data_IF_773672337520
#
_entry.id   IF_773672337520
#
_cell.length_a   1.000
_cell.length_b   1.000
_cell.length_c   1.000
_cell.angle_alpha   90.00
_cell.angle_beta   90.00
_cell.angle_gamma   90.00
#
_symmetry.space_group_name_H-M   'P 1'
#
loop_
_entity.id
_entity.type
_entity.pdbx_description
1 polymer ?
#
# COMPACT_ATOMS: atom_id res chain seq x y z
N UNK A 1 40.15 -7.91 17.94
CA UNK A 1 39.02 -7.79 17.92
C UNK A 1 38.91 -6.08 18.55
N UNK A 2 39.56 -5.83 19.45
CA UNK A 2 39.44 -4.42 20.40
C UNK A 2 39.75 -3.01 18.94
N UNK A 3 41.04 -3.30 18.93
CA UNK A 3 41.62 -2.45 17.59
C UNK A 3 41.18 -2.05 16.44
N UNK A 4 40.11 -3.25 15.93
CA UNK A 4 39.31 -3.25 14.92
C UNK A 4 37.96 -2.00 15.17
N UNK A 5 37.33 -2.92 16.27
CA UNK A 5 36.72 -2.10 16.72
C UNK A 5 36.10 -0.71 17.01
N UNK A 6 37.37 -0.32 17.53
CA UNK A 6 37.99 1.62 17.57
C UNK A 6 37.83 2.02 16.20
N UNK A 7 38.21 1.52 15.40
CA UNK A 7 38.68 1.93 13.78
C UNK A 7 37.28 1.87 13.06
N UNK A 8 36.08 1.31 13.90
CA UNK A 8 34.75 1.36 12.59
C UNK A 8 33.97 1.85 12.96
N UNK A 9 33.76 3.06 12.80
CA UNK A 9 32.79 4.27 13.09
C UNK A 9 32.22 4.95 11.35
N UNK A 10 30.59 4.53 11.64
CA UNK A 10 29.76 4.56 11.01
C UNK A 10 28.58 4.96 11.31
N UNK A 11 28.10 6.19 10.60
CA UNK A 11 27.01 7.13 11.08
C UNK A 11 25.81 6.72 10.09
N UNK A 12 24.89 6.77 10.26
CA UNK A 12 23.83 6.54 9.49
C UNK A 12 22.56 7.61 10.00
N UNK A 13 21.98 8.31 9.06
CA UNK A 13 20.71 9.38 9.60
C UNK A 13 19.86 8.76 9.13
N UNK A 14 19.13 8.53 10.62
CA UNK A 14 17.79 7.88 10.54
C UNK A 14 16.48 8.81 10.37
N UNK A 15 15.13 8.54 10.62
CA UNK A 15 14.08 9.19 10.87
C UNK A 15 13.73 10.47 10.23
N UNK A 16 14.71 10.71 9.22
CA UNK A 16 14.44 11.92 8.35
C UNK A 16 13.79 11.43 6.92
N UNK A 17 12.92 12.31 6.54
CA UNK A 17 12.11 12.16 5.33
C UNK A 17 12.89 12.32 4.04
N UNK A 18 13.02 12.15 3.32
CA UNK A 18 13.59 12.08 2.08
C UNK A 18 12.50 12.17 0.70
N UNK A 19 12.52 13.44 -0.02
CA UNK A 19 11.77 13.17 -1.05
C UNK A 19 12.18 12.98 -2.21
N UNK A 20 11.25 11.84 -3.67
CA UNK A 20 12.02 12.00 -4.82
C UNK A 20 12.43 13.43 -5.32
N UNK A 21 13.23 13.31 -6.24
CA UNK A 21 13.44 14.64 -7.54
C UNK A 21 12.54 14.20 -8.45
N UNK A 22 11.88 15.37 -8.40
CA UNK A 22 10.86 15.65 -9.37
C UNK A 22 11.37 16.97 -10.54
N UNK A 23 11.04 16.41 -12.20
CA UNK A 23 12.04 16.95 -13.07
C UNK A 23 11.14 18.17 -13.23
N UNK A 24 11.55 19.60 -12.66
CA UNK A 24 11.50 20.46 -12.35
C UNK A 24 11.23 21.50 -14.00
N UNK A 25 10.48 22.42 -14.52
CA UNK A 25 11.17 23.12 -15.45
C UNK A 25 12.26 24.52 -15.31
N UNK A 26 13.02 25.04 -15.67
CA UNK A 26 14.23 25.94 -15.36
C UNK A 26 13.39 26.91 -14.54
N UNK A 27 13.55 27.05 -13.70
CA UNK A 27 13.52 28.28 -13.14
C UNK A 27 12.24 28.02 -12.04
N UNK A 28 11.47 27.06 -11.88
CA UNK A 28 10.09 27.01 -11.45
C UNK A 28 10.53 26.37 -10.49
N UNK A 29 10.08 26.55 -8.89
CA UNK A 29 9.86 25.57 -7.75
C UNK A 29 8.73 24.34 -7.69
N UNK A 30 8.83 23.03 -6.90
CA UNK A 30 7.53 22.71 -7.26
C UNK A 30 5.93 23.08 -6.43
N UNK A 31 6.50 23.97 -5.57
CA UNK A 31 5.16 24.63 -5.14
C UNK A 31 4.74 25.48 -6.54
N UNK A 32 5.26 26.32 -6.83
CA UNK A 32 4.82 27.16 -8.25
C UNK A 32 4.02 25.83 -9.30
N UNK A 33 4.51 25.21 -9.66
CA UNK A 33 4.29 23.88 -10.64
C UNK A 33 3.25 23.53 -9.86
N UNK A 34 2.95 23.12 -8.51
CA UNK A 34 1.83 22.33 -7.61
C UNK A 34 0.58 23.49 -7.89
N UNK A 35 0.79 24.53 -7.35
CA UNK A 35 -0.38 25.52 -7.57
C UNK A 35 -0.33 25.70 -9.32
N UNK A 36 0.36 25.88 -10.33
CA UNK A 36 -0.26 25.93 -12.03
C UNK A 36 -1.26 24.81 -12.30
N UNK A 37 -0.77 23.83 -11.80
CA UNK A 37 -1.53 22.52 -12.19
C UNK A 37 -2.71 22.46 -11.26
N UNK A 38 -2.99 22.45 -10.07
CA UNK A 38 -4.35 22.84 -8.75
C UNK A 38 -5.03 24.03 -10.34
N UNK A 39 -4.69 25.28 -10.07
CA UNK A 39 -5.42 26.26 -11.17
C UNK A 39 -5.81 25.94 -13.03
N UNK A 40 -4.99 24.76 -13.30
CA UNK A 40 -5.66 24.19 -14.26
C UNK A 40 -6.63 23.18 -14.13
N UNK A 41 -6.85 22.48 -12.99
CA UNK A 41 -7.79 21.39 -12.68
C UNK A 41 -8.88 22.56 -12.52
N UNK A 42 -8.85 23.42 -11.65
CA UNK A 42 -9.98 24.10 -11.15
C UNK A 42 -10.87 24.63 -12.56
N UNK A 43 -10.41 25.04 -13.41
CA UNK A 43 -10.80 25.27 -14.99
C UNK A 43 -11.17 24.25 -15.40
N UNK A 44 -11.24 23.26 -15.72
CA UNK A 44 -11.14 21.84 -16.07
C UNK A 44 -11.86 21.04 -15.43
N UNK A 45 -12.49 21.64 -14.57
CA UNK A 45 -13.52 21.25 -13.86
C UNK A 45 -14.59 22.50 -13.38
N UNK A 46 -14.53 23.67 -14.25
CA UNK A 46 -15.58 24.63 -14.32
C UNK A 46 -15.80 25.31 -12.94
N UNK A 47 -14.75 25.28 -11.79
CA UNK A 47 -14.79 25.60 -10.17
C UNK A 47 -14.46 26.96 -9.91
N UNK A 48 -14.05 27.48 -11.30
CA UNK A 48 -13.54 28.81 -10.91
C UNK A 48 -13.91 29.90 -10.55
N UNK A 49 -15.65 29.74 -10.27
CA UNK A 49 -16.55 31.04 -9.75
C UNK A 49 -16.94 30.48 -8.04
N UNK A 50 -16.40 29.65 -7.78
CA UNK A 50 -16.25 29.22 -6.32
C UNK A 50 -15.49 29.83 -5.68
N UNK A 51 -15.55 30.75 -4.82
CA UNK A 51 -14.36 31.78 -3.74
C UNK A 51 -14.35 30.82 -2.74
N UNK A 52 -15.17 29.76 -1.95
CA UNK A 52 -14.67 28.34 -0.92
C UNK A 52 -13.66 27.33 -1.70
N UNK A 53 -13.79 27.32 -3.34
CA UNK A 53 -12.92 26.71 -3.93
C UNK A 53 -11.25 26.87 -3.57
N UNK A 54 -11.43 28.42 -3.71
CA UNK A 54 -9.65 29.15 -3.50
C UNK A 54 -9.38 28.99 -2.80
N UNK A 55 -10.33 29.67 -1.88
CA UNK A 55 -9.91 29.51 -0.32
C UNK A 55 -9.16 28.48 0.30
N UNK A 56 -10.08 27.40 0.57
CA UNK A 56 -9.77 25.44 0.44
C UNK A 56 -8.29 25.77 -0.32
N UNK A 57 -8.16 25.67 -1.29
CA UNK A 57 -7.00 25.10 -2.14
C UNK A 57 -5.38 26.00 -1.79
N UNK A 58 -6.19 27.18 -1.33
CA UNK A 58 -4.76 28.38 -1.33
C UNK A 58 -4.43 28.40 0.21
N UNK A 59 -5.15 27.86 1.19
CA UNK A 59 -4.87 27.22 2.45
C UNK A 59 -4.65 25.60 2.42
N UNK A 60 -4.68 25.18 1.69
CA UNK A 60 -4.04 23.40 1.90
C UNK A 60 -2.73 23.93 1.09
N UNK A 61 -2.65 24.52 -0.21
CA UNK A 61 -1.14 24.65 -0.78
C UNK A 61 -0.56 25.48 -0.04
N UNK A 62 -0.67 26.31 1.50
CA UNK A 62 0.19 27.25 2.46
C UNK A 62 1.02 25.80 2.98
N UNK A 63 -0.46 25.28 3.67
CA UNK A 63 0.45 24.04 4.24
C UNK A 63 1.39 22.86 3.68
N UNK A 64 0.98 22.33 2.72
CA UNK A 64 1.87 21.76 1.40
C UNK A 64 3.11 21.86 1.23
N UNK A 65 3.25 23.53 0.90
CA UNK A 65 4.39 24.06 0.55
C UNK A 65 5.60 24.33 2.19
N UNK A 66 4.60 24.09 3.55
CA UNK A 66 5.37 24.83 4.99
C UNK A 66 5.94 23.69 5.43
N UNK A 67 5.05 21.97 4.89
CA UNK A 67 5.87 20.99 4.99
C UNK A 67 6.84 20.57 4.05
N UNK A 68 6.76 21.13 2.89
CA UNK A 68 7.82 20.78 1.51
C UNK A 68 7.38 19.24 1.27
N UNK A 69 6.23 19.70 0.84
CA UNK A 69 5.85 18.39 0.34
C UNK A 69 5.18 18.15 -1.09
N UNK A 70 5.17 19.39 -1.99
CA UNK A 70 4.78 19.62 -3.07
C UNK A 70 5.63 18.87 -4.21
N UNK A 71 6.68 18.02 -4.07
CA UNK A 71 7.15 16.83 -4.90
C UNK A 71 6.43 15.98 -5.22
N UNK A 72 6.20 15.54 -3.64
CA UNK A 72 5.16 14.56 -3.59
C UNK A 72 4.12 14.24 -4.11
N UNK A 73 3.52 15.33 -3.91
CA UNK A 73 2.49 15.22 -4.45
C UNK A 73 2.25 15.41 -6.84
N UNK A 74 3.90 16.08 -6.78
CA UNK A 74 3.67 15.91 -8.50
C UNK A 74 4.21 14.70 -8.98
N UNK A 75 5.05 14.13 -7.88
CA UNK A 75 5.13 12.49 -8.09
C UNK A 75 4.17 11.89 -8.18
N UNK A 76 2.65 11.82 -7.33
CA UNK A 76 2.00 11.55 -7.61
C UNK A 76 0.63 11.69 -8.77
N UNK A 77 0.95 12.68 -8.91
CA UNK A 77 -0.18 13.22 -9.57
C UNK A 77 0.33 13.08 -11.19
N UNK A 78 1.37 12.92 -11.37
CA UNK A 78 2.09 12.18 -12.64
C UNK A 78 1.97 10.68 -12.92
N UNK A 79 2.25 10.48 -11.65
CA UNK A 79 1.88 8.62 -11.58
C UNK A 79 0.27 8.08 -12.58
N UNK A 80 -0.71 9.16 -11.55
CA UNK A 80 -2.09 9.04 -11.68
C UNK A 80 -2.18 9.61 -13.02
N UNK A 81 -1.78 10.62 -13.87
CA UNK A 81 -2.17 11.35 -14.94
C UNK A 81 -1.34 10.17 -15.93
N UNK A 82 -0.43 9.73 -16.21
CA UNK A 82 0.26 8.43 -16.38
C UNK A 82 -0.98 7.29 -16.37
N UNK A 83 -1.46 6.76 -15.36
CA UNK A 83 -2.74 5.57 -15.84
C UNK A 83 -3.57 6.09 -16.33
N UNK A 84 -4.08 7.21 -16.12
CA UNK A 84 -5.36 8.21 -16.65
C UNK A 84 -5.10 8.09 -18.21
N UNK A 85 -4.04 8.66 -18.70
CA UNK A 85 -3.99 8.56 -20.39
C UNK A 85 -3.68 7.24 -20.98
N UNK A 86 -3.62 6.36 -20.13
CA UNK A 86 -2.91 4.83 -20.57
C UNK A 86 -4.20 3.64 -20.65
N UNK A 87 -5.56 4.94 -20.17
CA UNK A 87 -6.99 3.93 -19.76
C UNK A 87 -6.23 2.53 -18.84
N UNK A 88 -5.78 3.12 -17.85
CA UNK A 88 -5.30 2.21 -16.30
C UNK A 88 -6.41 2.81 -15.17
N UNK A 89 -7.34 1.92 -15.00
CA UNK A 89 -8.45 2.94 -13.93
C UNK A 89 -7.47 2.82 -12.76
N UNK A 90 -7.60 3.83 -11.92
CA UNK A 90 -7.16 3.84 -10.69
C UNK A 90 -8.40 4.19 -9.68
N UNK A 91 -7.63 3.98 -8.45
CA UNK A 91 -8.53 4.16 -7.24
C UNK A 91 -7.72 4.68 -5.62
N UNK A 92 -8.09 5.40 -5.11
CA UNK A 92 -7.25 6.24 -4.33
C UNK A 92 -8.32 5.81 -2.44
N UNK A 93 -6.85 5.36 -1.46
CA UNK A 93 -7.71 5.02 0.01
C UNK A 93 -6.81 6.44 0.27
N UNK A 94 -7.70 6.05 1.56
CA UNK A 94 -7.52 7.09 3.37
C UNK A 94 -7.88 8.31 3.11
N UNK A 95 -7.16 8.89 3.86
CA UNK A 95 -7.87 10.50 3.96
C UNK A 95 -7.91 11.63 2.86
N UNK A 96 -6.80 11.06 1.88
CA UNK A 96 -6.61 11.90 0.73
C UNK A 96 -7.59 12.38 0.19
N UNK A 97 -8.80 11.65 0.36
CA UNK A 97 -10.19 12.33 -0.25
C UNK A 97 -10.26 13.79 0.04
N UNK A 98 -10.02 13.84 1.27
CA UNK A 98 -10.18 15.08 2.12
C UNK A 98 -9.50 16.78 1.52
N UNK A 99 -8.45 16.37 0.75
CA UNK A 99 -7.99 17.34 0.15
C UNK A 99 -8.80 17.87 -1.39
N UNK A 100 -8.79 18.90 -1.46
CA UNK A 100 -9.25 19.84 -2.50
C UNK A 100 -7.83 19.56 -3.85
N UNK A 101 -7.04 20.08 -3.16
CA UNK A 101 -5.09 19.85 -3.83
C UNK A 101 -5.38 18.99 -5.21
N UNK A 102 -5.46 17.84 -4.04
CA UNK A 102 -5.59 16.30 -4.89
C UNK A 102 -6.54 15.96 -5.83
N UNK A 103 -7.84 16.80 -5.63
CA UNK A 103 -8.64 16.36 -6.15
C UNK A 103 -8.89 17.31 -7.85
N UNK A 104 -8.32 18.75 -7.64
CA UNK A 104 -8.46 19.46 -8.72
C UNK A 104 -6.53 18.77 -9.45
N UNK A 105 -6.02 18.13 -9.23
CA UNK A 105 -5.37 17.45 -9.59
C UNK A 105 -5.64 16.10 -10.23
N UNK A 106 -6.76 15.60 -10.07
CA UNK A 106 -7.39 14.15 -11.05
C UNK A 106 -6.95 12.99 -10.02
N UNK A 107 -5.80 13.29 -8.98
CA UNK A 107 -5.61 12.22 -8.15
C UNK A 107 -7.21 11.57 -7.31
N UNK A 108 -7.78 12.40 -6.74
CA UNK A 108 -9.01 11.55 -5.91
C UNK A 108 -10.06 12.20 -6.99
N UNK A 109 -11.24 11.58 -6.75
CA UNK A 109 -12.29 11.88 -8.05
C UNK A 109 -13.77 12.54 -7.10
N UNK A 110 -13.87 12.67 -5.85
CA UNK A 110 -14.58 13.14 -4.70
C UNK A 110 -14.48 14.45 -4.55
N UNK A 111 -15.57 15.15 -4.32
CA UNK A 111 -15.34 16.75 -4.28
C UNK A 111 -15.19 16.77 -3.05
N UNK A 112 -14.23 17.12 -1.91
CA UNK A 112 -14.21 17.35 -0.38
C UNK A 112 -15.42 18.49 0.10
N UNK A 113 -15.77 19.30 -0.79
CA UNK A 113 -16.19 19.97 -0.09
C UNK A 113 -18.15 19.96 -0.12
N UNK A 114 -18.38 19.53 -1.27
CA UNK A 114 -19.80 18.40 -1.36
C UNK A 114 -19.85 17.43 -0.12
N UNK A 115 -19.22 16.58 0.26
CA UNK A 115 -19.28 15.44 1.10
C UNK A 115 -18.73 15.58 2.22
N UNK A 116 -18.65 17.02 2.63
CA UNK A 116 -18.02 17.43 3.96
C UNK A 116 -16.70 17.07 4.19
N UNK A 117 -15.52 16.78 3.49
CA UNK A 117 -14.38 16.02 4.43
C UNK A 117 -13.01 17.03 4.59
N UNK A 118 -12.86 16.95 5.81
CA UNK A 118 -11.94 17.51 6.23
C UNK A 118 -10.54 17.00 5.51
N UNK A 119 -9.70 18.47 5.66
CA UNK A 119 -8.64 18.28 4.75
C UNK A 119 -7.43 17.59 6.21
N UNK A 120 -7.20 18.21 7.47
CA UNK A 120 -6.16 17.96 8.47
C UNK A 120 -6.49 16.69 8.67
N UNK A 121 -7.25 15.58 8.31
CA UNK A 121 -7.21 13.86 8.37
C UNK A 121 -6.46 13.46 7.48
N UNK A 122 -6.01 14.38 6.14
CA UNK A 122 -5.17 14.43 5.63
C UNK A 122 -4.00 14.69 5.77
N UNK A 123 -3.89 15.96 5.86
CA UNK A 123 -2.38 16.82 6.49
C UNK A 123 -2.67 17.28 7.30
N UNK A 124 -2.64 17.08 8.69
CA UNK A 124 -2.42 18.49 9.55
C UNK A 124 -0.84 19.10 9.72
N UNK A 125 -1.01 20.33 9.94
CA UNK A 125 -0.41 21.18 10.19
C UNK A 125 0.60 20.91 11.43
N UNK A 126 -0.10 20.46 12.70
CA UNK A 126 0.79 20.28 14.01
C UNK A 126 1.55 19.03 13.97
N UNK A 127 0.89 17.45 12.88
CA UNK A 127 1.58 16.22 13.06
C UNK A 127 2.49 16.38 12.05
N UNK A 128 3.98 15.81 12.92
CA UNK A 128 5.45 15.79 11.91
C UNK A 128 4.72 14.39 10.89
N UNK A 129 4.49 14.18 11.18
CA UNK A 129 3.69 12.25 9.87
C UNK A 129 3.83 13.04 8.48
N UNK A 130 4.86 12.53 7.15
CA UNK A 130 4.58 12.57 6.07
C UNK A 130 2.99 12.13 5.60
N UNK A 131 2.49 12.53 4.26
CA UNK A 131 1.28 12.63 3.60
C UNK A 131 1.34 10.91 3.19
N UNK A 132 0.35 9.91 3.60
CA UNK A 132 0.31 8.74 2.38
C UNK A 132 -0.45 8.59 1.50
N UNK A 133 -0.33 8.40 0.20
CA UNK A 133 -1.33 8.42 -0.88
C UNK A 133 -1.45 7.09 -1.49
N UNK A 134 -2.19 5.95 -0.68
CA UNK A 134 -1.86 4.79 -1.27
C UNK A 134 -3.14 4.72 -2.70
N UNK A 135 -2.25 4.19 -3.70
CA UNK A 135 -2.69 4.48 -4.72
C UNK A 135 -3.30 2.57 -5.30
N UNK A 136 -4.16 2.71 -5.71
CA UNK A 136 -4.85 1.28 -6.62
C UNK A 136 -5.04 1.44 -7.82
N UNK A 137 -4.39 0.48 -8.70
CA UNK A 137 -4.12 0.20 -9.70
C UNK A 137 -5.31 -0.88 -10.39
N UNK A 138 -5.63 -0.82 -11.46
CA UNK A 138 -6.06 -2.54 -12.07
C UNK A 138 -4.92 -3.32 -11.74
N UNK A 139 -5.09 -4.43 -11.30
CA UNK A 139 -3.92 -5.37 -11.15
C UNK A 139 -3.44 -5.90 -12.08
N UNK A 140 -3.93 -6.28 -13.06
CA UNK A 140 -3.32 -6.68 -14.08
C UNK A 140 -2.66 -5.58 -15.35
N UNK A 141 -2.64 -4.54 -15.08
CA UNK A 141 -2.02 -3.25 -15.20
C UNK A 141 -0.84 -2.36 -14.24
N UNK A 142 -0.65 -2.78 -12.87
CA UNK A 142 -0.30 -2.22 -12.06
C UNK A 142 1.23 -2.23 -13.05
N UNK A 143 1.78 -3.07 -13.60
CA UNK A 143 3.30 -3.33 -13.55
C UNK A 143 3.70 -2.21 -14.82
N UNK A 144 2.50 -1.80 -15.28
CA UNK A 144 2.71 -0.64 -16.67
C UNK A 144 3.00 0.66 -16.00
N UNK A 145 2.78 0.99 -14.46
CA UNK A 145 2.61 2.39 -13.87
C UNK A 145 4.35 2.08 -13.27
N UNK A 146 4.73 1.24 -12.68
CA UNK A 146 5.95 0.79 -11.93
C UNK A 146 7.61 0.72 -13.34
N UNK A 147 6.96 0.36 -14.24
CA UNK A 147 7.78 0.63 -15.38
C UNK A 147 7.67 2.19 -16.07
N UNK A 148 6.49 2.43 -16.10
CA UNK A 148 6.77 4.06 -16.68
C UNK A 148 7.25 4.83 -14.96
N UNK A 149 7.48 4.23 -14.14
CA UNK A 149 8.00 5.09 -12.93
C UNK A 149 9.71 4.92 -13.17
N UNK A 150 10.20 3.70 -13.25
CA UNK A 150 11.46 3.41 -13.26
C UNK A 150 11.79 4.42 -14.61
N UNK A 151 11.14 3.87 -15.79
CA UNK A 151 12.02 5.35 -17.27
C UNK A 151 12.09 6.43 -16.73
N UNK A 152 11.01 7.02 -15.67
CA UNK A 152 10.85 8.69 -15.86
C UNK A 152 12.15 8.73 -14.70
N UNK A 153 11.93 8.06 -13.81
CA UNK A 153 12.37 8.74 -12.68
C UNK A 153 14.16 7.50 -11.83
N UNK A 154 14.53 6.95 -12.82
CA UNK A 154 15.23 6.14 -13.12
C UNK A 154 15.82 5.06 -12.66
N UNK A 155 16.28 3.97 -13.69
CA UNK A 155 16.15 2.41 -13.03
C UNK A 155 16.84 2.11 -11.71
N UNK A 156 17.82 2.83 -11.93
CA UNK A 156 18.52 2.78 -10.38
C UNK A 156 18.06 3.67 -9.27
N UNK A 157 16.75 4.18 -9.40
CA UNK A 157 15.96 5.15 -8.35
C UNK A 157 14.95 4.56 -7.93
N UNK A 158 13.93 3.61 -8.93
CA UNK A 158 13.51 3.20 -8.43
C UNK A 158 13.31 1.50 -8.39
N UNK A 159 12.55 1.02 -6.84
CA UNK A 159 12.71 -0.43 -6.83
C UNK A 159 11.68 -0.64 -6.07
N UNK A 160 11.21 -1.85 -5.95
CA UNK A 160 10.36 -2.47 -5.21
C UNK A 160 10.46 -2.58 -3.66
N UNK A 161 9.98 -2.75 -2.95
CA UNK A 161 10.54 -2.92 -1.11
C UNK A 161 10.72 -4.57 -0.83
N UNK A 162 11.70 -4.94 -0.45
CA UNK A 162 11.54 -6.27 0.09
C UNK A 162 10.40 -6.79 1.35
N UNK A 163 10.63 -7.94 1.64
CA UNK A 163 9.46 -8.46 2.49
C UNK A 163 10.04 -10.01 3.10
N UNK A 164 9.91 -9.71 4.39
CA UNK A 164 10.80 -11.24 5.20
C UNK A 164 9.63 -12.13 5.78
N UNK A 165 9.18 -12.99 5.30
CA UNK A 165 8.34 -14.50 5.97
C UNK A 165 8.60 -14.41 6.97
N UNK A 166 8.12 -14.55 7.97
CA UNK A 166 8.78 -15.25 9.64
C UNK A 166 7.92 -16.32 9.38
N UNK A 167 8.57 -17.35 10.81
CA UNK A 167 7.76 -18.49 10.62
C UNK A 167 6.64 -18.25 11.94
N UNK A 168 5.59 -18.66 11.32
CA UNK A 168 4.20 -18.26 12.06
C UNK A 168 4.23 -19.54 13.09
N UNK A 169 3.73 -19.82 14.18
CA UNK A 169 3.60 -20.65 15.21
C UNK A 169 3.06 -21.99 14.38
N UNK A 170 2.20 -22.17 13.60
CA UNK A 170 1.62 -23.21 12.90
C UNK A 170 2.46 -23.91 12.00
N UNK A 171 3.32 -22.69 11.17
CA UNK A 171 4.34 -23.24 10.43
C UNK A 171 5.60 -23.79 10.88
N UNK A 172 5.93 -23.38 12.14
CA UNK A 172 7.03 -23.66 12.79
C UNK A 172 7.35 -25.30 13.46
N UNK A 173 5.81 -25.06 13.71
CA UNK A 173 5.81 -26.52 14.49
C UNK A 173 5.56 -27.51 13.52
N UNK A 174 5.21 -27.47 11.83
CA UNK A 174 5.19 -27.99 10.89
C UNK A 174 6.66 -28.37 10.34
N UNK A 175 7.51 -27.63 10.41
CA UNK A 175 8.90 -27.66 9.44
C UNK A 175 9.59 -27.85 11.02
N UNK A 176 9.41 -28.31 12.35
CA UNK A 176 9.83 -28.92 13.47
C UNK A 176 9.93 -30.30 13.15
N UNK A 177 8.32 -30.44 13.31
CA UNK A 177 8.30 -31.93 13.03
C UNK A 177 8.42 -32.55 12.00
N UNK A 178 8.86 -31.93 10.59
CA UNK A 178 9.51 -32.61 9.94
C UNK A 178 10.87 -32.88 9.99
N UNK A 179 11.52 -31.78 10.64
CA UNK A 179 13.26 -31.40 11.03
C UNK A 179 13.46 -32.69 11.63
N UNK A 180 12.74 -33.12 12.93
CA UNK A 180 13.30 -33.76 14.24
C UNK A 180 12.63 -35.70 13.56
N UNK A 181 12.22 -35.83 12.07
CA UNK A 181 11.84 -37.24 11.37
C UNK A 181 10.65 -37.80 11.60
N UNK A 182 9.73 -36.78 12.73
CA UNK A 182 8.27 -36.85 12.50
C UNK A 182 7.22 -37.59 11.73
N UNK A 183 6.48 -38.14 11.89
CA UNK A 183 5.35 -38.57 10.94
C UNK A 183 4.57 -37.24 10.41
N UNK A 184 4.04 -36.73 9.38
CA UNK A 184 3.30 -35.45 8.69
C UNK A 184 2.00 -35.38 9.24
N UNK A 185 1.56 -36.28 9.70
CA UNK A 185 0.26 -36.25 10.52
C UNK A 185 0.64 -35.61 11.76
N UNK A 186 1.84 -35.91 12.81
CA UNK A 186 1.89 -35.73 13.98
C UNK A 186 2.24 -33.98 13.78
N UNK A 187 2.89 -33.13 12.79
CA UNK A 187 3.00 -32.02 12.94
C UNK A 187 1.73 -31.01 12.54
N UNK A 188 1.31 -31.77 11.54
CA UNK A 188 -0.63 -31.05 10.80
C UNK A 188 -1.36 -31.36 12.10
N UNK A 189 -1.18 -32.61 12.85
CA UNK A 189 -2.29 -32.50 14.69
C UNK A 189 -2.13 -31.50 14.66
N UNK A 190 -1.10 -31.10 15.83
CA UNK A 190 -0.19 -30.18 16.56
C UNK A 190 -0.99 -29.09 15.74
N UNK A 191 -0.40 -28.49 14.90
CA UNK A 191 -0.72 -27.77 13.72
C UNK A 191 -2.23 -26.75 13.70
N UNK A 192 -3.04 -28.02 14.04
CA UNK A 192 -4.19 -27.54 13.66
C UNK A 192 -5.09 -26.82 14.95
N UNK A 193 -4.52 -27.62 16.29
CA UNK A 193 -4.90 -26.96 17.38
C UNK A 193 -4.36 -25.91 17.94
N UNK A 194 -3.81 -25.18 17.33
CA UNK A 194 -3.41 -23.95 17.34
C UNK A 194 -4.29 -22.97 16.98
N UNK A 195 -4.87 -21.80 18.08
CA UNK A 195 -5.59 -21.08 17.21
C UNK A 195 -5.30 -20.31 16.32
N UNK A 196 -6.33 -19.91 15.10
CA UNK A 196 -6.03 -18.91 14.06
C UNK A 196 -6.16 -17.29 15.17
N UNK A 197 -4.69 -16.65 14.23
CA UNK A 197 -4.94 -15.28 15.53
C UNK A 197 -6.02 -14.08 14.77
N UNK A 198 -5.92 -13.08 15.31
CA UNK A 198 -6.56 -12.13 14.67
C UNK A 198 -5.75 -11.30 13.61
N UNK A 199 -6.46 -10.58 12.93
CA UNK A 199 -5.81 -9.56 11.71
C UNK A 199 -4.64 -8.37 12.58
N UNK A 200 -3.72 -8.53 12.76
CA UNK A 200 -2.63 -7.57 13.27
C UNK A 200 -2.07 -8.70 14.92
N UNK A 201 -2.88 -9.10 15.10
CA UNK A 201 -2.04 -9.65 16.33
C UNK A 201 -2.28 -11.33 15.90
N UNK A 202 -0.94 -11.58 15.58
CA UNK A 202 0.22 -13.08 14.96
C UNK A 202 -0.58 -14.22 16.41
N UNK A 203 -1.32 -15.31 15.86
CA UNK A 203 -0.67 -16.00 17.12
C UNK A 203 0.39 -16.91 17.50
N UNK A 204 1.06 -16.75 18.77
CA UNK A 204 2.45 -17.41 19.52
C UNK A 204 1.67 -18.86 19.89
N UNK A 205 2.79 -19.32 19.83
CA UNK A 205 2.79 -21.34 20.81
C UNK A 205 2.38 -21.02 21.67
N UNK A 206 3.13 -19.96 22.77
CA UNK A 206 2.76 -19.83 24.44
C UNK A 206 1.43 -19.44 24.64
N UNK A 207 0.49 -18.36 23.53
CA UNK A 207 -0.67 -17.86 24.11
C UNK A 207 -1.89 -19.13 23.36
N UNK A 208 -0.81 -19.83 22.26
CA UNK A 208 -2.29 -21.40 22.14
C UNK A 208 -2.19 -22.28 23.13
N UNK A 209 -1.31 -22.48 23.91
CA UNK A 209 -0.84 -23.35 25.06
C UNK A 209 -1.96 -22.68 26.38
N UNK A 210 -1.90 -21.44 26.20
CA UNK A 210 -2.92 -21.15 27.63
C UNK A 210 -4.58 -20.90 27.16
N UNK A 211 -4.59 -20.74 25.58
CA UNK A 211 -6.21 -20.81 24.95
C UNK A 211 -6.77 -22.12 24.50
N UNK A 212 -6.19 -23.36 24.76
CA UNK A 212 -6.31 -24.19 23.77
C UNK A 212 -5.70 -25.73 24.68
N UNK A 213 -7.29 -26.07 25.73
CA UNK A 213 -6.77 -26.84 26.82
C UNK A 213 -6.22 -28.35 26.06
N UNK A 214 -7.15 -28.83 24.74
CA UNK A 214 -6.70 -29.97 23.92
C UNK A 214 -4.95 -29.85 23.47
N UNK A 215 -4.17 -28.48 23.14
CA UNK A 215 -2.81 -28.23 22.81
C UNK A 215 -1.75 -28.78 24.26
N UNK A 216 -2.68 -28.02 24.99
CA UNK A 216 -1.91 -28.63 26.74
C UNK A 216 -2.00 -29.92 27.14
N UNK A 217 -2.66 -30.63 26.92
CA UNK A 217 -3.03 -32.06 27.20
C UNK A 217 -1.96 -32.43 26.15
N UNK A 218 -1.83 -32.47 24.89
CA UNK A 218 -0.73 -33.30 24.20
C UNK A 218 0.85 -32.51 24.40
N UNK A 219 1.20 -31.55 24.77
CA UNK A 219 2.02 -31.36 25.13
C UNK A 219 2.23 -31.86 26.64
N UNK A 220 1.99 -31.87 27.47
CA UNK A 220 2.08 -33.16 28.62
C UNK A 220 2.46 -34.41 28.43
N UNK A 221 1.29 -34.34 27.77
CA UNK A 221 1.32 -36.54 27.38
C UNK A 221 2.25 -36.90 26.39
N UNK A 222 2.06 -36.01 25.20
CA UNK A 222 3.02 -36.62 24.33
C UNK A 222 4.79 -36.26 24.50
N UNK A 223 5.46 -37.08 24.04
CA UNK A 223 7.11 -36.65 24.27
C UNK A 223 7.43 -35.99 23.25
N UNK A 224 7.03 -36.67 21.86
CA UNK A 224 6.99 -36.08 20.53
C UNK A 224 6.50 -34.52 19.87
N UNK A 225 5.60 -34.44 20.64
CA UNK A 225 4.67 -33.55 20.37
C UNK A 225 5.42 -32.05 21.62
N UNK A 226 5.53 -32.45 22.55
CA UNK A 226 6.36 -31.48 23.49
C UNK A 226 7.99 -31.27 23.02
N UNK A 227 8.58 -31.90 22.32
CA UNK A 227 9.93 -32.00 21.95
C UNK A 227 10.07 -30.72 20.19
N UNK A 228 8.50 -31.07 19.73
CA UNK A 228 8.46 -30.20 18.90
C UNK A 228 7.92 -29.05 18.69
N UNK A 229 7.19 -29.34 19.95
CA UNK A 229 6.50 -27.64 20.49
C UNK A 229 7.71 -26.90 20.78
N UNK A 230 8.53 -27.25 21.88
CA UNK A 230 9.75 -26.74 22.49
C UNK A 230 10.73 -26.29 21.56
N UNK A 231 11.18 -26.81 20.80
CA UNK A 231 11.79 -26.38 19.77
C UNK A 231 11.22 -25.25 18.34
N UNK A 232 9.85 -25.56 18.21
CA UNK A 232 9.12 -24.88 17.44
C UNK A 232 9.14 -22.89 18.14
N UNK A 233 8.54 -23.08 19.57
CA UNK A 233 9.04 -21.81 20.41
C UNK A 233 10.30 -21.35 20.18
N UNK A 234 11.51 -21.95 19.86
CA UNK A 234 12.87 -21.24 19.81
C UNK A 234 12.77 -20.46 18.37
N UNK A 235 12.18 -21.18 17.75
CA UNK A 235 12.27 -20.30 16.09
C UNK A 235 11.19 -19.68 15.44
N UNK A 236 9.72 -20.16 16.30
CA UNK A 236 9.29 -18.98 16.08
C UNK A 236 9.23 -17.25 15.69
N UNK A 237 9.03 -16.63 14.88
CA UNK A 237 9.19 -14.99 14.66
C UNK A 237 10.38 -15.13 13.89
N UNK A 238 11.47 -16.16 13.54
CA UNK A 238 12.34 -16.36 12.79
C UNK A 238 12.49 -15.85 11.28
N UNK A 239 13.01 -14.77 10.65
CA UNK A 239 13.02 -14.96 9.27
C UNK A 239 13.02 -16.25 8.79
N UNK A 240 12.17 -16.72 7.46
CA UNK A 240 12.69 -17.57 6.47
C UNK A 240 12.90 -17.42 5.16
N UNK A 241 11.91 -16.60 4.54
CA UNK A 241 12.12 -16.26 3.33
C UNK A 241 11.87 -14.88 2.72
N UNK A 242 12.76 -14.13 1.97
CA UNK A 242 12.88 -13.24 1.51
C UNK A 242 11.49 -13.28 0.56
N UNK A 243 10.79 -11.97 0.20
CA UNK A 243 9.95 -11.80 -0.45
C UNK A 243 9.67 -10.55 -1.21
N UNK A 244 8.55 -9.85 -2.03
CA UNK A 244 8.75 -8.59 -2.58
C UNK A 244 7.20 -8.31 -2.18
N UNK A 245 7.53 -7.17 -1.44
CA UNK A 245 6.26 -6.15 -0.96
C UNK A 245 4.69 -6.17 -1.99
N UNK A 246 3.77 -6.73 -2.06
CA UNK A 246 2.40 -6.63 -2.78
C UNK A 246 2.56 -4.75 -3.13
N UNK A 247 2.74 -4.06 -2.35
CA UNK A 247 2.13 -2.61 -3.14
C UNK A 247 3.72 -1.98 -3.37
N UNK A 248 4.25 -1.54 -1.98
CA UNK A 248 5.68 -1.07 -1.62
C UNK A 248 6.64 -0.87 -3.13
N UNK A 249 6.49 0.54 -3.58
CA UNK A 249 7.74 0.71 -4.36
C UNK A 249 8.19 1.86 -3.31
N UNK A 250 9.62 2.28 -3.76
CA UNK A 250 10.29 3.69 -3.32
C UNK A 250 11.25 4.01 -4.90
N UNK A 251 10.68 5.24 -4.39
CA UNK A 251 11.84 6.46 -4.88
C UNK A 251 12.38 7.20 -4.78
N UNK A 252 13.97 7.14 -5.03
CA UNK A 252 15.08 7.94 -3.80
C UNK A 252 15.55 9.09 -4.99
N UNK A 253 15.51 10.28 -4.51
CA UNK A 253 16.65 11.54 -4.97
C UNK A 253 17.53 10.91 -5.69
N UNK A 254 18.99 10.09 -5.23
CA UNK A 254 20.01 9.50 -5.78
C UNK A 254 19.99 8.73 -6.13
N UNK A 255 20.70 7.50 -6.74
CA UNK A 255 20.97 6.06 -6.92
C UNK A 255 20.12 5.44 -5.57
N UNK A 256 19.36 4.17 -5.59
CA UNK A 256 18.96 3.57 -4.31
C UNK A 256 20.04 3.08 -3.65
N UNK A 257 21.36 2.74 -4.29
CA UNK A 257 22.54 1.95 -3.67
C UNK A 257 22.86 2.92 -2.33
N UNK A 258 22.69 4.50 -2.70
CA UNK A 258 23.41 5.04 -1.78
C UNK A 258 22.60 5.22 -0.56
N UNK A 259 21.69 4.45 -0.82
CA UNK A 259 20.30 4.55 0.70
C UNK A 259 20.05 3.01 1.11
N UNK A 260 19.79 1.97 0.62
CA UNK A 260 19.71 0.62 0.33
C UNK A 260 20.28 -0.25 -0.43
N UNK A 261 20.87 -1.41 0.21
CA UNK A 261 21.44 -2.38 -0.69
C UNK A 261 20.35 -3.21 -1.51
N UNK A 262 20.74 -3.34 -2.55
CA UNK A 262 19.74 -4.10 -3.52
C UNK A 262 19.65 -5.73 -3.34
N UNK A 263 18.62 -6.21 -4.28
CA UNK A 263 18.71 -7.66 -4.71
C UNK A 263 17.86 -8.09 -5.69
N UNK A 264 18.45 -8.96 -6.70
CA UNK A 264 17.03 -9.62 -7.71
C UNK A 264 15.82 -10.05 -6.80
N UNK A 265 14.89 -9.88 -7.46
CA UNK A 265 13.47 -10.96 -7.14
C UNK A 265 13.89 -12.38 -6.94
N UNK A 266 14.16 -12.76 -5.41
CA UNK A 266 14.29 -14.31 -5.15
C UNK A 266 13.39 -15.09 -6.29
N UNK A 267 12.09 -14.50 -6.66
CA UNK A 267 11.38 -15.45 -8.13
C UNK A 267 12.03 -15.36 -9.62
N UNK A 268 12.94 -14.65 -9.37
CA UNK A 268 13.59 -14.72 -10.46
C UNK A 268 12.77 -13.80 -11.70
N UNK A 269 12.13 -13.04 -11.58
CA UNK A 269 11.22 -12.16 -12.34
C UNK A 269 12.18 -10.76 -12.95
N UNK A 270 13.17 -10.85 -12.76
CA UNK A 270 14.54 -9.76 -13.23
C UNK A 270 14.00 -8.27 -12.43
N UNK A 271 13.46 -8.17 -11.75
CA UNK A 271 13.07 -7.08 -10.57
C UNK A 271 13.92 -6.97 -9.67
N UNK A 272 14.63 -5.67 -9.24
CA UNK A 272 15.10 -5.61 -8.22
C UNK A 272 14.42 -5.00 -7.17
N UNK A 273 14.39 -5.59 -5.64
CA UNK A 273 13.92 -5.39 -4.80
C UNK A 273 15.35 -4.47 -3.93
N UNK A 274 14.64 -3.90 -2.44
CA UNK A 274 15.40 -2.98 -1.35
C UNK A 274 15.62 -4.81 -1.04
N UNK A 275 17.00 -4.41 0.14
CA UNK A 275 16.86 -5.42 0.93
C UNK A 275 16.55 -4.92 2.74
N UNK A 276 16.21 -3.55 2.50
CA UNK A 276 15.67 -3.23 3.68
C UNK A 276 14.23 -3.53 3.38
N UNK A 277 13.51 -3.81 4.61
CA UNK A 277 11.87 -4.14 4.47
C UNK A 277 10.93 -2.76 4.71
N UNK A 278 9.87 -2.13 4.73
CA UNK A 278 8.78 -1.53 5.00
C UNK A 278 9.41 -0.44 5.82
N UNK A 279 9.93 -0.92 6.87
CA UNK A 279 9.95 -0.06 8.01
C UNK A 279 11.36 0.60 7.81
N UNK A 280 12.68 -0.29 7.60
CA UNK A 280 13.71 0.37 7.79
C UNK A 280 14.46 0.96 6.56
N UNK A 281 13.31 0.75 5.04
CA UNK A 281 13.58 1.62 4.06
C UNK A 281 12.90 2.88 4.31
N UNK A 282 11.66 3.15 5.28
CA UNK A 282 11.05 4.45 5.11
C UNK A 282 11.44 4.94 6.24
N UNK A 283 10.28 5.96 6.25
CA UNK A 283 10.43 6.50 7.74
C UNK A 283 11.12 6.94 8.55
N UNK A 284 10.94 5.59 9.23
CA UNK A 284 11.91 5.12 10.45
C UNK A 284 12.92 4.68 10.45
N UNK A 285 13.43 4.25 9.76
CA UNK A 285 14.56 3.94 8.76
C UNK A 285 15.56 4.84 8.08
N UNK A 286 15.60 4.81 6.94
CA UNK A 286 17.01 5.54 5.98
C UNK A 286 16.04 7.01 5.64
N UNK A 287 14.53 7.01 5.52
CA UNK A 287 13.83 7.91 5.37
C UNK A 287 13.23 7.83 3.76
N UNK A 288 13.42 7.39 3.16
CA UNK A 288 12.82 7.07 1.68
C UNK A 288 11.61 7.09 1.52
N UNK A 289 10.57 8.04 0.63
CA UNK A 289 9.31 8.25 0.72
C UNK A 289 8.94 6.80 -0.39
N UNK A 290 8.08 6.17 0.47
CA UNK A 290 7.21 5.02 -0.09
C UNK A 290 5.90 5.27 -0.84
N UNK A 291 6.01 4.66 -1.53
CA UNK A 291 4.53 5.00 -2.62
C UNK A 291 3.83 3.18 -2.90
N UNK A 292 2.60 2.83 -2.26
CA UNK A 292 2.07 2.29 -1.99
C UNK A 292 1.38 1.74 -3.34
N UNK A 293 1.61 0.63 -4.37
CA UNK A 293 1.42 0.89 -5.93
C UNK A 293 0.32 -0.80 -5.52
N UNK A 294 -1.35 -0.41 -4.98
CA UNK A 294 -1.77 -1.91 -4.79
C UNK A 294 -2.59 -2.28 -6.66
N UNK A 295 -2.82 -3.32 -6.50
CA UNK A 295 -2.94 -4.26 -7.61
C UNK A 295 -4.37 -4.63 -7.68
N UNK A 296 -5.76 -4.12 -7.39
CA UNK A 296 -6.91 -4.49 -7.21
C UNK A 296 -7.72 -4.87 -8.41
N UNK A 297 -8.32 -6.04 -8.22
CA UNK A 297 -9.02 -7.09 -9.10
C UNK A 297 -10.13 -6.31 -9.57
N UNK A 298 -10.56 -5.41 -8.66
CA UNK A 298 -12.01 -5.08 -9.32
C UNK A 298 -12.16 -3.67 -9.83
N UNK A 299 -10.97 -2.87 -9.76
CA UNK A 299 -10.43 -2.35 -11.16
C UNK A 299 -10.48 -3.08 -12.42
N UNK A 300 -9.81 -3.76 -12.57
CA UNK A 300 -9.30 -4.85 -13.63
C UNK A 300 -10.99 -5.20 -14.54
N UNK A 301 -11.58 -5.78 -13.26
CA UNK A 301 -12.78 -6.38 -13.38
C UNK A 301 -14.03 -5.12 -13.92
N UNK A 302 -13.99 -4.19 -13.57
CA UNK A 302 -14.26 -2.79 -13.97
C UNK A 302 -14.28 -2.49 -15.98
N UNK A 303 -12.90 -2.12 -15.68
CA UNK A 303 -12.51 -2.29 -17.00
C UNK A 303 -12.75 -3.26 -17.77
N UNK A 304 -12.87 -4.47 -17.81
CA UNK A 304 -13.54 -5.31 -18.27
C UNK A 304 -14.89 -5.05 -18.98
N UNK A 305 -15.43 -4.96 -18.06
CA UNK A 305 -17.13 -4.90 -17.92
C UNK A 305 -17.62 -3.57 -19.01
N UNK A 306 -17.13 -2.33 -19.31
CA UNK A 306 -17.05 -1.32 -19.59
C UNK A 306 -16.59 -1.44 -21.41
N UNK A 307 -15.49 -1.98 -21.28
CA UNK A 307 -14.75 -3.05 -22.86
C UNK A 307 -16.12 -3.26 -23.60
N UNK A 308 -16.27 -4.51 -22.79
CA UNK A 308 -17.56 -5.81 -22.90
C UNK A 308 -18.83 -4.68 -23.38
N UNK A 309 -19.27 -3.55 -22.69
CA UNK A 309 -20.63 -3.21 -22.67
C UNK A 309 -20.18 -2.33 -24.44
N UNK A 310 -18.63 -1.52 -24.33
CA UNK A 310 -18.48 -0.98 -25.73
C UNK A 310 -18.99 -1.69 -27.36
N UNK A 311 -17.76 -2.98 -26.84
CA UNK A 311 -17.85 -4.05 -27.83
C UNK A 311 -19.51 -4.22 -28.05
N UNK A 312 -19.94 -4.69 -27.28
CA UNK A 312 -21.22 -6.11 -27.24
C UNK A 312 -22.60 -4.96 -27.74
N UNK A 313 -22.73 -3.39 -27.37
CA UNK A 313 -23.54 -2.33 -27.11
C UNK A 313 -23.48 -0.89 -27.81
N UNK A 314 -22.12 -1.26 -28.17
CA UNK A 314 -21.41 0.37 -28.56
C UNK A 314 -22.02 1.68 -27.77
N UNK A 315 -22.26 1.26 -26.79
CA UNK A 315 -22.56 2.11 -25.51
C UNK A 315 -21.02 2.48 -24.85
N UNK A 316 -20.36 3.66 -24.91
CA UNK A 316 -19.19 4.33 -24.17
C UNK A 316 -19.84 4.74 -22.79
N UNK A 317 -19.01 4.01 -21.72
CA UNK A 317 -19.22 4.79 -20.43
C UNK A 317 -18.26 4.85 -20.17
N UNK A 318 -18.43 6.28 -19.50
CA UNK A 318 -17.31 7.22 -18.48
C UNK A 318 -17.73 6.67 -16.94
N UNK A 319 -17.01 6.45 -16.19
CA UNK A 319 -16.78 5.60 -15.16
C UNK A 319 -17.29 7.43 -14.13
N UNK A 320 -16.58 8.45 -14.65
CA UNK A 320 -16.47 9.20 -13.33
C UNK A 320 -17.50 10.17 -13.31
N UNK A 321 -18.44 9.99 -14.55
CA UNK A 321 -20.14 10.59 -14.65
C UNK A 321 -21.24 9.92 -14.59
N UNK A 322 -21.17 8.69 -13.69
CA UNK A 322 -22.07 8.08 -13.26
C UNK A 322 -23.18 8.60 -12.36
N UNK A 323 -24.36 8.79 -12.40
CA UNK A 323 -25.21 9.63 -11.67
C UNK A 323 -25.33 8.55 -10.25
N UNK A 324 -25.25 9.14 -9.11
CA UNK A 324 -25.10 8.53 -7.72
C UNK A 324 -26.69 8.37 -7.35
N UNK A 325 -27.24 8.61 -7.93
CA UNK A 325 -28.31 8.60 -7.62
C UNK A 325 -29.25 7.55 -8.56
N UNK A 326 -28.96 6.83 -8.91
CA UNK A 326 -29.61 5.71 -9.73
C UNK A 326 -31.05 4.95 -9.07
N UNK A 327 -32.02 4.50 -9.29
CA UNK A 327 -32.95 4.15 -8.39
C UNK A 327 -33.40 2.67 -8.78
N UNK A 328 -32.01 2.08 -9.95
CA UNK A 328 -32.21 0.88 -10.28
C UNK A 328 -30.89 0.39 -9.40
N UNK A 329 -30.08 0.73 -9.60
CA UNK A 329 -29.00 0.24 -9.09
C UNK A 329 -29.10 0.46 -6.85
N UNK A 330 -30.30 1.74 -6.84
CA UNK A 330 -30.76 1.10 -5.19
C UNK A 330 -31.73 0.20 -5.13
N UNK A 331 -32.69 -0.15 -5.99
CA UNK A 331 -33.32 -1.33 -6.00
C UNK A 331 -32.83 -2.56 -6.08
N UNK A 332 -31.66 -2.52 -7.04
CA UNK A 332 -30.56 -3.80 -6.93
C UNK A 332 -29.65 -4.26 -5.19
N UNK A 333 -29.11 -2.66 -4.94
CA UNK A 333 -28.72 -3.15 -3.38
C UNK A 333 -30.28 -3.68 -2.62
N UNK A 334 -31.23 -2.78 -2.50
CA UNK A 334 -32.31 -3.09 -1.54
C UNK A 334 -33.03 -4.64 -1.31
N UNK A 335 -32.75 -5.31 -2.73
CA UNK A 335 -32.96 -6.59 -2.65
C UNK A 335 -31.97 -7.71 -1.84
N UNK A 336 -30.87 -7.00 -1.44
CA UNK A 336 -29.59 -7.95 -1.32
C UNK A 336 -29.05 -8.75 -2.58
N UNK A 337 -29.18 -7.86 -3.86
CA UNK A 337 -28.33 -8.60 -4.94
C UNK A 337 -27.25 -7.99 -4.90
N UNK A 338 -26.48 -8.11 -4.01
CA UNK A 338 -25.13 -8.17 -3.84
C UNK A 338 -23.74 -9.06 -4.32
N UNK A 339 -24.26 -10.12 -4.92
CA UNK A 339 -23.26 -11.03 -5.55
C UNK A 339 -22.18 -9.94 -6.17
N UNK A 340 -20.89 -10.68 -6.09
CA UNK A 340 -20.16 -9.68 -6.67
C UNK A 340 -19.76 -8.01 -6.50
N UNK A 341 -20.97 -7.85 -5.73
CA UNK A 341 -20.77 -6.08 -5.61
C UNK A 341 -19.60 -5.47 -4.42
N UNK A 342 -18.87 -4.76 -4.83
CA UNK A 342 -17.51 -4.59 -4.58
C UNK A 342 -17.84 -4.11 -2.71
N UNK A 343 -17.40 -4.69 -2.05
CA UNK A 343 -17.11 -4.04 -0.20
C UNK A 343 -18.81 -4.79 0.24
N UNK A 344 -19.67 -5.14 -0.50
CA UNK A 344 -21.29 -5.68 -0.09
C UNK A 344 -21.72 -6.78 -0.28
N UNK A 345 -20.57 -7.63 -1.25
CA UNK A 345 -20.57 -9.42 -1.23
C UNK A 345 -20.78 -10.65 -0.21
N UNK A 346 -20.59 -9.69 1.07
CA UNK A 346 -20.14 -10.20 2.54
C UNK A 346 -22.01 -10.55 2.69
N UNK A 347 -22.36 -12.01 3.27
CA UNK A 347 -23.52 -12.22 3.94
C UNK A 347 -24.18 -11.67 5.20
N UNK A 348 -23.04 -10.86 6.15
CA UNK A 348 -23.56 -10.34 6.85
C UNK A 348 -24.27 -8.96 6.45
N UNK A 349 -23.48 -8.13 5.27
CA UNK A 349 -23.43 -7.12 4.75
C UNK A 349 -24.88 -7.05 4.00
N UNK A 350 -24.88 -8.24 3.31
CA UNK A 350 -26.09 -8.64 2.40
C UNK A 350 -27.49 -8.77 3.25
N UNK A 351 -27.42 -8.75 4.18
CA UNK A 351 -28.42 -8.73 5.07
C UNK A 351 -28.90 -7.82 5.70
N UNK A 352 -27.41 -6.73 6.17
CA UNK A 352 -28.09 -5.52 6.36
C UNK A 352 -28.44 -4.60 5.30
N UNK A 353 -28.57 -4.27 4.18
CA UNK A 353 -29.14 -3.88 3.23
C UNK A 353 -30.45 -4.10 3.19
#
# INVERSE_FOLDING_TARGET
ARAIADRCHVELTLEKFVFPDFPLPQGKSADEILRELCLKGLKARGLEGRPEVLERLEYELGIIKFKGYAAYFLVVEDLIRFATENNIYTNIRGSVAGSMTTYLLQITKIDPLEYKIPFERFLNPERPSAPDIDMDFADNRRDEVIEYARRKYGDDHVAQIGTFGTMMARAAVRDVARALGHAYSTGDRIAKLIPMGSQGFPMTIDKALELEPDLKVIYDEDDDARETIDFAKRIEGCVRHVGVHAAGVVISPTPLTEWTPLQPDPKGTGKTITQYDMYSVGEDGVGLTKFDFLGIKNLAILSDAIARVKETRGIDIDIETIPIDDEKTYRMLAKGDTEGVFQLNGSGMTRWL
#
